data_IF_988894382165
#
_entry.id   IF_988894382165
#
_cell.length_a   1.000
_cell.length_b   1.000
_cell.length_c   1.000
_cell.angle_alpha   90.00
_cell.angle_beta   90.00
_cell.angle_gamma   90.00
#
_symmetry.space_group_name_H-M   'P 1'
#
loop_
_entity.id
_entity.type
_entity.pdbx_description
1 polymer ?
#
# COMPACT_ATOMS: atom_id res chain seq x y z
N UNK A 1 -15.85 -2.23 15.14
CA UNK A 1 -15.63 -2.76 14.07
C UNK A 1 -14.83 -3.33 13.85
N UNK A 2 -13.79 -4.48 13.31
CA UNK A 2 -12.45 -4.83 13.03
C UNK A 2 -12.13 -4.55 11.58
N UNK A 3 -11.51 -3.58 11.16
CA UNK A 3 -11.41 -3.04 9.51
C UNK A 3 -9.96 -4.11 9.42
N UNK A 4 -9.99 -5.07 7.81
CA UNK A 4 -9.02 -5.73 7.78
C UNK A 4 -7.98 -4.87 6.51
N UNK A 5 -7.01 -5.21 6.52
CA UNK A 5 -5.86 -4.72 6.50
C UNK A 5 -4.90 -5.42 5.52
N UNK A 6 -3.95 -4.47 4.54
CA UNK A 6 -3.15 -5.32 3.42
C UNK A 6 -2.00 -4.29 4.01
N UNK A 7 -0.70 -5.20 4.04
CA UNK A 7 0.75 -4.72 4.34
C UNK A 7 1.45 -5.03 3.12
N UNK A 8 1.87 -3.95 2.39
CA UNK A 8 2.56 -4.24 1.08
C UNK A 8 3.98 -3.82 0.95
N UNK A 9 4.98 -4.41 0.53
CA UNK A 9 6.43 -3.38 1.05
C UNK A 9 7.07 -4.70 -0.35
N UNK A 10 8.01 -3.77 -0.63
CA UNK A 10 8.96 -3.67 -1.58
C UNK A 10 10.49 -2.80 -1.78
N UNK A 11 11.60 -3.93 -1.69
CA UNK A 11 12.87 -3.13 -1.87
C UNK A 11 13.67 -2.45 -3.25
N UNK A 12 13.14 -3.52 -4.04
CA UNK A 12 13.27 -3.40 -5.52
C UNK A 12 12.14 -3.67 -6.83
N UNK A 13 11.96 -3.30 -7.29
CA UNK A 13 11.00 -3.10 -8.55
C UNK A 13 11.34 -3.30 -9.52
N UNK A 14 11.31 -4.35 -10.77
CA UNK A 14 11.95 -4.14 -11.61
C UNK A 14 10.85 -3.80 -12.98
N UNK A 15 10.17 -3.78 -12.47
CA UNK A 15 8.94 -3.02 -13.33
C UNK A 15 7.65 -2.24 -13.25
N UNK A 16 8.18 -0.50 -13.21
CA UNK A 16 7.54 0.19 -12.10
C UNK A 16 6.12 0.76 -12.96
N UNK A 17 6.26 0.52 -14.49
CA UNK A 17 4.69 0.63 -15.28
C UNK A 17 3.46 -0.27 -13.89
N UNK A 18 4.28 -1.38 -14.39
CA UNK A 18 2.97 -2.89 -14.63
C UNK A 18 2.63 -2.65 -12.89
N UNK A 19 4.01 -2.57 -12.14
CA UNK A 19 3.76 -2.15 -10.66
C UNK A 19 2.78 -1.06 -10.17
N UNK A 20 2.68 0.04 -10.91
CA UNK A 20 1.77 0.56 -10.47
C UNK A 20 0.57 0.48 -10.86
N UNK A 21 0.00 0.15 -12.12
CA UNK A 21 -1.11 -0.51 -12.58
C UNK A 21 -1.54 -1.34 -11.31
N UNK A 22 -0.85 -2.31 -11.20
CA UNK A 22 -1.52 -3.27 -9.86
C UNK A 22 -1.74 -2.67 -8.93
N UNK A 23 -0.89 -1.93 -8.15
CA UNK A 23 -0.80 -1.33 -7.09
C UNK A 23 -2.11 -0.39 -7.38
N UNK A 24 -2.68 0.79 -8.00
CA UNK A 24 -3.98 0.85 -8.31
C UNK A 24 -5.06 0.07 -8.42
N UNK A 25 -5.12 -1.29 -8.75
CA UNK A 25 -6.01 -2.14 -8.78
C UNK A 25 -6.39 -2.65 -7.60
N UNK A 26 -5.09 -3.02 -6.77
CA UNK A 26 -5.40 -3.44 -5.14
C UNK A 26 -5.81 -2.18 -4.16
N UNK A 27 -5.28 -0.73 -4.58
CA UNK A 27 -6.08 0.38 -3.85
C UNK A 27 -8.12 0.46 -4.02
N UNK A 28 -7.81 0.23 -5.27
CA UNK A 28 -9.46 0.43 -5.64
C UNK A 28 -10.47 -0.58 -4.82
N UNK A 29 -9.99 -2.01 -5.04
CA UNK A 29 -10.23 -3.48 -4.61
C UNK A 29 -10.36 -2.65 -2.82
N UNK A 30 -9.68 -2.62 -2.30
CA UNK A 30 -9.22 -1.74 -1.20
C UNK A 30 -10.27 -0.68 -0.60
N UNK A 31 -10.25 -0.27 -1.43
CA UNK A 31 -11.86 0.90 -0.82
C UNK A 31 -13.01 -0.02 -1.26
N UNK A 32 -13.27 -0.31 -2.04
CA UNK A 32 -14.67 -1.30 -2.38
C UNK A 32 -15.11 -1.74 -0.99
N UNK A 33 -14.23 -2.82 -0.06
CA UNK A 33 -14.22 -3.31 0.38
C UNK A 33 -14.03 -3.02 2.12
N UNK A 34 -13.72 -1.60 2.27
CA UNK A 34 -13.04 -1.23 2.99
C UNK A 34 -12.08 -1.42 4.14
N UNK A 35 -11.23 -2.12 3.16
CA UNK A 35 -9.82 -2.19 4.10
C UNK A 35 -8.72 -1.18 3.55
N UNK A 36 -7.80 -0.97 4.61
CA UNK A 36 -6.45 -0.26 5.11
C UNK A 36 -5.48 -0.93 4.29
N UNK A 37 -4.63 0.19 3.25
CA UNK A 37 -3.62 -0.28 2.05
C UNK A 37 -2.67 0.36 3.46
N UNK A 38 -1.53 -0.43 3.62
CA UNK A 38 -0.21 -0.05 4.31
C UNK A 38 0.88 -0.13 3.04
N UNK A 39 1.74 0.19 3.18
CA UNK A 39 2.70 0.40 1.77
C UNK A 39 4.05 0.70 2.64
N UNK A 40 4.96 -0.21 2.58
CA UNK A 40 6.48 -0.21 2.88
C UNK A 40 7.18 0.18 1.43
N UNK A 41 8.40 0.27 2.35
CA UNK A 41 10.19 0.24 1.44
C UNK A 41 10.14 0.79 0.16
N UNK A 42 11.58 0.74 -0.20
CA UNK A 42 11.90 1.68 -1.12
C UNK A 42 11.67 1.08 -2.71
N UNK A 43 11.50 0.47 -3.02
CA UNK A 43 10.80 -0.20 -4.39
C UNK A 43 9.52 0.86 -5.01
N UNK A 44 9.06 1.04 -3.92
CA UNK A 44 7.55 1.40 -4.36
C UNK A 44 7.57 3.34 -4.20
N UNK A 45 8.42 3.95 -4.14
CA UNK A 45 8.88 5.47 -4.23
C UNK A 45 8.47 5.89 -5.52
N UNK A 46 8.51 5.30 -6.65
CA UNK A 46 7.36 6.22 -7.70
C UNK A 46 5.71 5.68 -7.81
N UNK A 47 5.43 5.28 -7.05
CA UNK A 47 3.67 4.93 -6.17
C UNK A 47 2.98 6.20 -6.04
N UNK A 48 1.49 6.08 -6.82
CA UNK A 48 0.98 7.59 -6.24
C UNK A 48 0.34 7.14 -4.73
N UNK A 49 0.43 7.81 -4.07
CA UNK A 49 -0.10 7.82 -2.47
C UNK A 49 -1.20 8.20 -2.29
N UNK A 50 -1.73 9.13 -3.27
CA UNK A 50 -3.27 9.86 -2.93
C UNK A 50 -4.38 8.98 -2.70
N UNK A 51 -4.39 7.91 -3.28
CA UNK A 51 -5.81 7.16 -3.34
C UNK A 51 -5.91 7.11 -1.47
N UNK A 52 -7.46 7.02 -1.70
CA UNK A 52 -8.44 6.96 -0.15
C UNK A 52 -7.84 6.09 0.75
N UNK A 53 -7.69 4.42 0.41
CA UNK A 53 -7.57 3.58 0.44
C UNK A 53 -5.95 3.23 1.27
N UNK A 54 -4.89 3.99 0.89
CA UNK A 54 -4.11 4.37 1.35
C UNK A 54 -3.62 5.26 2.73
N UNK A 55 -3.18 4.39 3.67
CA UNK A 55 -3.60 4.70 5.29
C UNK A 55 -2.03 5.82 5.49
N UNK A 56 -0.80 5.12 5.29
CA UNK A 56 0.30 5.34 5.51
C UNK A 56 1.66 4.64 4.44
N UNK A 57 2.50 5.18 4.21
CA UNK A 57 3.76 4.69 4.32
C UNK A 57 4.34 4.38 5.34
N UNK A 58 4.82 3.02 5.51
CA UNK A 58 5.76 2.39 6.69
C UNK A 58 7.37 2.62 6.49
N UNK A 59 8.24 3.17 7.45
CA UNK A 59 9.39 3.04 7.34
C UNK A 59 9.88 1.56 7.37
N UNK A 60 8.97 0.99 8.22
CA UNK A 60 9.11 -0.52 8.64
C UNK A 60 8.14 -0.84 9.11
N UNK A 61 7.94 -2.49 9.13
CA UNK A 61 6.72 -3.48 9.51
C UNK A 61 6.29 -3.03 11.20
N UNK A 62 7.22 -2.77 11.78
CA UNK A 62 7.35 -2.03 13.36
C UNK A 62 6.30 -1.11 14.05
N UNK A 63 6.21 -0.10 12.80
CA UNK A 63 5.36 1.33 13.10
C UNK A 63 3.93 0.73 12.88
N UNK A 64 3.61 -0.60 12.38
CA UNK A 64 2.09 -0.96 12.11
C UNK A 64 1.27 -1.30 13.64
N UNK A 65 2.27 -1.86 14.85
CA UNK A 65 1.32 -1.67 16.06
C UNK A 65 0.95 -0.50 16.68
N UNK A 66 1.12 0.71 16.05
CA UNK A 66 0.86 2.17 16.50
C UNK A 66 -0.17 2.87 15.73
N UNK A 67 -0.56 2.00 14.87
CA UNK A 67 -1.59 2.70 13.85
C UNK A 67 -2.69 1.82 14.09
#
# INVERSE_FOLDING_TARGET
VHVDRIYISSTVVVDPVSTGKEFQQICRLAQEYGIQVYVGGRGFDHLDYSHPAVVARLSSFQEVAEV
#
